data_IF_978267215539
#
_entry.id   IF_978267215539
#
_cell.length_a   1.000
_cell.length_b   1.000
_cell.length_c   1.000
_cell.angle_alpha   90.00
_cell.angle_beta   90.00
_cell.angle_gamma   90.00
#
_symmetry.space_group_name_H-M   'P 1'
#
loop_
_entity.id
_entity.type
_entity.pdbx_description
1 polymer ?
#
# COMPACT_ATOMS: atom_id res chain seq x y z
N UNK A 1 0.38 27.28 4.82
CA UNK A 1 1.32 26.72 3.87
C UNK A 1 0.13 25.61 3.84
N UNK A 2 -0.04 25.23 3.03
CA UNK A 2 -1.35 24.52 2.88
C UNK A 2 -1.26 22.72 3.28
N UNK A 3 -1.82 22.48 4.23
CA UNK A 3 -1.53 21.38 5.08
C UNK A 3 -1.92 20.02 3.88
N UNK A 4 -2.27 19.91 2.84
CA UNK A 4 -2.65 19.13 1.72
C UNK A 4 -1.75 18.79 1.08
N UNK A 5 -1.11 19.97 0.79
CA UNK A 5 0.15 20.03 -0.49
C UNK A 5 1.26 19.19 0.42
N UNK A 6 1.77 19.66 1.95
CA UNK A 6 2.68 18.28 2.17
C UNK A 6 2.21 17.07 2.70
N UNK A 7 1.12 16.88 2.85
CA UNK A 7 0.37 15.30 2.84
C UNK A 7 0.58 14.96 1.37
N UNK A 8 0.30 15.32 0.47
CA UNK A 8 -0.03 14.96 -1.08
C UNK A 8 1.59 14.37 -1.16
N UNK A 9 2.27 15.51 -1.13
CA UNK A 9 4.22 15.53 -1.13
C UNK A 9 4.74 14.33 -0.60
N UNK A 10 4.18 13.95 0.95
CA UNK A 10 4.55 12.53 1.39
C UNK A 10 4.07 11.17 0.98
N UNK A 11 2.61 11.34 0.75
CA UNK A 11 2.18 10.88 0.40
C UNK A 11 2.68 10.27 -1.47
N UNK A 12 3.44 10.83 -1.87
CA UNK A 12 4.32 10.68 -2.83
C UNK A 12 5.78 10.22 -3.00
N UNK A 13 6.04 10.79 -1.92
CA UNK A 13 7.25 10.24 -1.70
C UNK A 13 7.43 9.16 -0.94
N UNK A 14 6.47 8.77 -0.25
CA UNK A 14 6.16 7.33 0.01
C UNK A 14 6.09 6.03 -0.98
N UNK A 15 5.37 6.48 -1.77
CA UNK A 15 4.58 5.48 -3.11
C UNK A 15 6.24 5.81 -3.96
N UNK A 16 6.84 7.03 -3.84
CA UNK A 16 8.00 7.14 -4.83
C UNK A 16 9.44 6.40 -4.07
N UNK A 17 9.37 6.00 -2.77
CA UNK A 17 10.67 5.32 -2.09
C UNK A 17 10.21 3.35 -1.97
N UNK A 18 8.92 3.12 -1.57
CA UNK A 18 8.44 2.01 -2.33
C UNK A 18 8.79 1.33 -3.61
N UNK A 19 8.45 2.38 -4.95
CA UNK A 19 9.21 2.03 -6.05
C UNK A 19 10.72 1.98 -6.34
N UNK A 20 11.64 2.40 -5.21
CA UNK A 20 12.99 2.76 -5.71
C UNK A 20 13.79 1.82 -4.82
N UNK A 21 13.28 1.47 -3.56
CA UNK A 21 13.81 0.21 -2.47
C UNK A 21 13.48 -1.21 -3.41
N UNK A 22 14.27 -1.70 -3.98
CA UNK A 22 13.80 -3.24 -4.56
C UNK A 22 14.28 -4.16 -3.61
N UNK A 23 13.46 -4.07 -2.76
CA UNK A 23 13.09 -4.89 -1.69
C UNK A 23 12.53 -5.93 -2.60
N UNK A 24 13.40 -6.76 -3.45
CA UNK A 24 12.36 -8.27 -3.76
C UNK A 24 11.74 -9.23 -2.52
N UNK A 25 10.66 -8.97 -2.53
CA UNK A 25 9.77 -9.48 -1.38
C UNK A 25 10.25 -11.24 -2.23
N UNK A 26 10.29 -12.17 -1.37
CA UNK A 26 10.79 -13.91 -1.73
C UNK A 26 9.63 -14.50 -1.13
N UNK A 27 8.44 -15.16 -2.37
CA UNK A 27 7.08 -15.73 -1.54
C UNK A 27 7.56 -17.19 -1.43
N UNK A 28 7.62 -17.91 -0.62
CA UNK A 28 7.90 -19.10 -0.52
C UNK A 28 6.54 -19.77 -0.09
N UNK A 29 6.71 -20.96 -0.69
CA UNK A 29 5.11 -21.85 -0.17
C UNK A 29 4.95 -22.38 1.00
N UNK A 30 4.36 -22.19 1.78
CA UNK A 30 4.02 -22.21 2.97
C UNK A 30 3.25 -23.98 3.69
N UNK A 31 2.56 -24.22 3.04
CA UNK A 31 1.20 -24.89 3.31
C UNK A 31 1.45 -25.86 2.16
N UNK A 32 1.13 -26.65 2.49
CA UNK A 32 0.13 -27.87 1.38
C UNK A 32 -1.17 -27.00 0.77
N UNK A 33 -1.67 -27.98 -0.49
CA UNK A 33 -2.88 -27.15 -0.72
C UNK A 33 -4.14 -26.89 -0.25
N UNK A 34 -4.63 -25.50 -0.11
CA UNK A 34 -5.54 -25.12 0.52
C UNK A 34 -6.94 -25.43 -0.22
N UNK A 35 -8.31 -25.30 0.80
CA UNK A 35 -9.47 -25.71 0.11
C UNK A 35 -9.93 -24.81 -0.37
N UNK A 36 -10.81 -24.57 -1.35
CA UNK A 36 -11.22 -23.21 -2.39
C UNK A 36 -12.05 -22.57 -1.94
N UNK A 37 -12.98 -22.84 -0.87
CA UNK A 37 -13.69 -22.07 -0.32
C UNK A 37 -13.40 -21.19 1.28
N UNK A 38 -12.31 -21.37 1.72
CA UNK A 38 -11.54 -20.20 2.57
C UNK A 38 -11.61 -18.89 1.92
N UNK A 39 -12.39 -18.67 0.90
CA UNK A 39 -12.37 -17.27 0.03
C UNK A 39 -13.54 -17.78 -0.77
N UNK A 40 -14.80 -16.97 -0.66
CA UNK A 40 -15.63 -17.16 -1.85
C UNK A 40 -15.17 -15.89 -2.88
N UNK A 41 -13.95 -17.12 -3.61
CA UNK A 41 -13.54 -16.29 -5.08
C UNK A 41 -13.74 -16.21 -6.36
N UNK A 42 -14.48 -15.79 -7.26
CA UNK A 42 -14.62 -15.18 -8.25
C UNK A 42 -14.09 -14.47 -9.40
N UNK A 43 -13.68 -15.15 -10.48
CA UNK A 43 -12.89 -14.68 -11.61
C UNK A 43 -13.67 -14.77 -12.70
N UNK A 44 -13.87 -13.59 -13.11
CA UNK A 44 -14.53 -13.02 -14.46
C UNK A 44 -13.93 -12.45 -15.52
N UNK A 45 -13.77 -13.39 -16.90
CA UNK A 45 -13.05 -12.73 -17.81
C UNK A 45 -14.39 -11.84 -18.79
N UNK A 46 -14.28 -10.43 -18.30
CA UNK A 46 -14.64 -9.29 -19.64
C UNK A 46 -13.82 -9.07 -20.69
N UNK A 47 -14.67 -8.49 -21.89
CA UNK A 47 -13.96 -8.02 -23.24
C UNK A 47 -12.18 -7.62 -22.69
N UNK A 48 -12.18 -6.82 -22.04
CA UNK A 48 -10.85 -5.92 -21.91
C UNK A 48 -10.32 -6.47 -20.51
N UNK A 49 -10.77 -7.02 -19.72
CA UNK A 49 -10.44 -7.48 -17.98
C UNK A 49 -10.26 -8.65 -17.37
N UNK A 50 -9.76 -9.19 -16.72
CA UNK A 50 -9.98 -9.54 -16.05
C UNK A 50 -10.24 -9.31 -14.56
N UNK A 51 -11.58 -9.92 -13.42
CA UNK A 51 -11.42 -8.98 -12.55
C UNK A 51 -11.81 -10.53 -11.61
N UNK A 52 -11.05 -10.08 -10.32
CA UNK A 52 -10.79 -10.85 -9.33
C UNK A 52 -12.06 -9.96 -8.50
N UNK A 53 -12.69 -11.12 -8.23
CA UNK A 53 -13.75 -10.67 -6.75
C UNK A 53 -13.29 -11.64 -5.43
N UNK A 54 -13.32 -11.02 -4.11
CA UNK A 54 -12.86 -12.09 -3.33
C UNK A 54 -13.94 -11.19 -1.80
N UNK A 55 -14.68 -12.23 -1.32
CA UNK A 55 -15.60 -12.36 -0.34
C UNK A 55 -14.79 -13.07 0.72
N UNK A 56 -14.78 -12.93 1.87
CA UNK A 56 -14.35 -13.60 3.41
C UNK A 56 -15.37 -12.85 4.45
N UNK A 57 -15.43 -14.50 5.34
CA UNK A 57 -15.47 -14.11 6.74
C UNK A 57 -14.60 -13.21 7.23
N UNK A 58 -13.60 -13.78 7.46
CA UNK A 58 -12.14 -14.32 8.56
C UNK A 58 -10.73 -12.93 7.64
N UNK A 59 -10.46 -12.48 6.25
CA UNK A 59 -9.95 -11.95 6.24
C UNK A 59 -9.81 -11.19 5.20
N UNK A 60 -9.45 -9.99 5.62
CA UNK A 60 -9.80 -8.07 4.82
C UNK A 60 -8.59 -8.06 3.58
N UNK A 61 -9.13 -8.28 2.53
CA UNK A 61 -8.17 -8.41 1.21
C UNK A 61 -7.90 -6.84 1.55
N UNK A 62 -6.30 -6.94 0.95
CA UNK A 62 -5.53 -5.39 0.74
C UNK A 62 -4.77 -5.25 -0.72
N UNK A 63 -4.75 -6.06 -1.07
CA UNK A 63 -4.02 -6.03 -2.76
C UNK A 63 -3.71 -7.22 -3.35
N UNK A 64 -3.51 -7.18 -4.49
CA UNK A 64 -3.26 -8.21 -5.02
C UNK A 64 -1.79 -8.25 -6.44
N UNK A 65 -1.45 -8.95 -6.53
CA UNK A 65 -0.30 -9.05 -7.97
C UNK A 65 -0.55 -10.32 -8.47
N UNK A 66 -0.87 -10.31 -10.11
CA UNK A 66 -0.55 -11.16 -10.85
C UNK A 66 0.89 -11.19 -11.21
N UNK A 67 1.63 -12.41 -11.07
CA UNK A 67 2.57 -12.69 -11.61
C UNK A 67 2.37 -14.00 -13.15
N UNK A 68 3.33 -13.70 -14.03
CA UNK A 68 4.25 -15.03 -14.42
C UNK A 68 5.54 -15.51 -14.62
N UNK A 69 5.52 -16.80 -13.77
CA UNK A 69 6.80 -17.33 -12.96
C UNK A 69 7.61 -16.17 -12.28
N UNK A 70 8.58 -15.11 -12.11
CA UNK A 70 9.01 -14.53 -11.74
C UNK A 70 8.46 -13.29 -12.07
N UNK A 71 7.93 -12.63 -13.44
CA UNK A 71 7.75 -11.26 -13.47
C UNK A 71 6.25 -10.67 -13.20
N UNK A 72 6.40 -9.84 -12.51
CA UNK A 72 5.03 -8.56 -12.38
C UNK A 72 4.08 -8.71 -13.55
N UNK A 73 3.10 -9.00 -13.84
CA UNK A 73 1.96 -8.69 -14.91
C UNK A 73 1.29 -7.43 -14.05
N UNK A 74 0.56 -7.13 -12.98
CA UNK A 74 0.11 -6.05 -12.66
C UNK A 74 -0.33 -6.26 -11.26
N UNK A 75 -0.26 -5.18 -10.36
CA UNK A 75 -0.49 -4.79 -8.75
C UNK A 75 -1.20 -3.76 -8.43
N UNK A 76 -2.04 -4.02 -7.94
CA UNK A 76 -2.62 -3.05 -7.19
C UNK A 76 -3.42 -3.25 -6.04
N UNK A 77 -4.03 -2.26 -5.32
CA UNK A 77 -5.06 -2.76 -4.04
C UNK A 77 -6.74 -3.21 -4.93
N UNK A 78 -7.08 -3.89 -3.52
CA UNK A 78 -8.27 -3.74 -3.74
C UNK A 78 -9.25 -2.18 -4.31
N UNK A 79 -10.96 -2.72 -4.63
CA UNK A 79 -11.40 -1.90 -4.42
C UNK A 79 -13.01 -2.43 -3.98
N UNK A 80 -13.56 -1.29 -3.01
CA UNK A 80 -15.02 -1.84 -2.77
C UNK A 80 -15.98 0.05 -3.32
N UNK A 81 -17.17 -1.13 -3.96
CA UNK A 81 -18.27 -0.17 -4.47
C UNK A 81 -17.60 0.69 -5.59
N UNK A 82 -16.35 0.57 -6.23
CA UNK A 82 -15.48 1.49 -7.27
C UNK A 82 -14.67 2.53 -6.40
N UNK A 83 -14.08 2.62 -4.89
CA UNK A 83 -12.91 3.28 -4.78
C UNK A 83 -12.19 2.30 -3.94
N UNK A 84 -10.84 2.33 -4.58
CA UNK A 84 -9.44 1.98 -3.77
C UNK A 84 -9.67 1.47 -2.30
N UNK A 85 -9.69 0.67 -1.49
CA UNK A 85 -10.01 0.44 -0.11
C UNK A 85 -9.36 1.37 0.79
N UNK A 86 -8.30 2.04 0.72
CA UNK A 86 -7.66 2.94 1.54
C UNK A 86 -8.81 3.91 1.82
N UNK A 87 -9.30 4.63 0.56
CA UNK A 87 -10.33 5.58 0.01
C UNK A 87 -11.29 5.21 0.68
N UNK A 88 -12.22 4.29 0.18
CA UNK A 88 -13.12 3.70 1.31
C UNK A 88 -13.06 3.03 2.48
N UNK A 89 -12.20 3.10 3.14
CA UNK A 89 -11.84 3.15 4.27
C UNK A 89 -11.63 4.13 4.95
N UNK A 90 -11.20 5.32 4.39
CA UNK A 90 -11.20 6.35 5.50
C UNK A 90 -12.80 7.29 4.91
N UNK A 91 -13.16 6.91 4.18
CA UNK A 91 -14.88 7.39 4.19
C UNK A 91 -15.76 6.64 5.25
N UNK A 92 -15.79 5.35 5.27
CA UNK A 92 -16.66 4.12 5.85
C UNK A 92 -16.27 4.02 7.85
N UNK A 93 -15.02 4.51 8.01
CA UNK A 93 -14.46 3.96 9.76
C UNK A 93 -14.29 5.60 9.65
N UNK A 94 -15.31 5.90 10.17
CA UNK A 94 -15.26 7.51 11.20
C UNK A 94 -15.09 7.07 12.66
N UNK A 95 -15.30 6.26 13.06
CA UNK A 95 -15.10 5.84 14.46
C UNK A 95 -14.96 4.00 14.71
N UNK A 96 -14.90 3.81 15.83
CA UNK A 96 -14.33 2.44 16.89
C UNK A 96 -16.20 1.80 16.03
N UNK A 97 -17.08 2.37 16.15
CA UNK A 97 -18.91 1.62 15.64
C UNK A 97 -18.53 1.58 14.56
N UNK A 98 -18.59 2.10 13.41
CA UNK A 98 -18.65 2.04 12.45
C UNK A 98 -17.22 1.13 11.95
N UNK A 99 -16.05 0.76 12.31
CA UNK A 99 -15.16 -0.28 12.49
C UNK A 99 -16.18 -1.53 13.14
N UNK A 100 -16.72 -1.43 13.55
CA UNK A 100 -17.19 -2.57 14.32
C UNK A 100 -18.03 -3.53 13.62
N UNK A 101 -19.00 -1.90 12.99
CA UNK A 101 -19.83 -3.01 11.55
C UNK A 101 -19.23 -3.05 10.50
N UNK A 102 -18.39 -2.82 10.13
CA UNK A 102 -17.22 -3.59 7.80
C UNK A 102 -17.36 -4.78 9.51
N UNK A 103 -16.34 -5.01 10.26
CA UNK A 103 -15.89 -5.85 10.60
C UNK A 103 -16.96 -7.14 10.74
N UNK A 104 -17.87 -6.76 11.40
CA UNK A 104 -19.07 -8.30 11.79
C UNK A 104 -19.57 -8.11 10.51
N UNK A 105 -19.63 -7.25 9.15
CA UNK A 105 -20.28 -7.39 8.06
C UNK A 105 -19.50 -7.65 6.66
N UNK A 106 -18.58 -7.86 7.13
CA UNK A 106 -16.86 -8.14 6.40
C UNK A 106 -17.31 -8.90 5.11
N UNK A 107 -17.88 -10.30 5.29
CA UNK A 107 -18.68 -11.21 4.03
C UNK A 107 -19.34 -9.97 3.20
N UNK A 108 -20.33 -9.26 3.84
CA UNK A 108 -20.88 -8.51 2.05
C UNK A 108 -20.29 -7.76 1.48
N UNK A 109 -19.13 -7.03 2.02
CA UNK A 109 -18.48 -6.61 1.00
C UNK A 109 -17.91 -7.75 -0.05
N UNK A 110 -17.86 -6.86 -1.44
CA UNK A 110 -17.49 -7.56 -2.54
C UNK A 110 -15.77 -6.34 -2.83
N UNK A 111 -14.43 -7.26 -2.13
CA UNK A 111 -13.68 -6.93 -3.12
C UNK A 111 -12.99 -7.06 -4.29
N UNK A 112 -12.84 -5.69 -5.21
CA UNK A 112 -12.52 -6.07 -6.67
C UNK A 112 -11.24 -5.85 -6.95
N UNK A 113 -10.87 -6.89 -7.54
CA UNK A 113 -9.22 -6.59 -8.19
C UNK A 113 -9.27 -6.45 -9.85
N UNK A 114 -8.82 -5.65 -10.17
CA UNK A 114 -9.54 -5.24 -12.03
C UNK A 114 -8.22 -5.41 -12.46
N UNK A 115 -7.50 -6.15 -13.77
CA UNK A 115 -6.13 -6.14 -14.32
C UNK A 115 -6.83 -6.00 -16.01
N UNK A 116 -6.05 -4.77 -16.84
CA UNK A 116 -6.06 -5.44 -18.11
C UNK A 116 -5.78 -6.34 -18.75
N UNK A 117 -6.53 -6.75 -19.45
CA UNK A 117 -5.94 -8.23 -19.93
C UNK A 117 -4.51 -7.90 -20.78
N UNK A 118 -4.53 -7.09 -21.84
CA UNK A 118 -3.25 -6.25 -22.54
C UNK A 118 -1.98 -6.91 -21.31
N UNK A 119 -2.45 -6.56 -20.43
CA UNK A 119 -0.95 -6.16 -19.50
C UNK A 119 -0.30 -7.75 -19.56
N UNK A 120 -1.53 -8.94 -19.66
CA UNK A 120 -0.81 -10.25 -19.39
C UNK A 120 0.10 -10.29 -21.38
N UNK A 121 -0.28 -9.88 -22.10
CA UNK A 121 0.94 -10.08 -23.09
C UNK A 121 0.99 -11.32 -23.31
N UNK A 122 2.36 -11.46 -23.48
CA UNK A 122 3.09 -13.08 -23.84
C UNK A 122 3.40 -14.00 -22.52
N UNK A 123 2.91 -13.18 -21.57
CA UNK A 123 3.28 -13.57 -19.79
C UNK A 123 1.97 -14.31 -19.38
N UNK A 124 1.37 -15.91 -20.41
CA UNK A 124 0.36 -16.59 -19.54
C UNK A 124 0.72 -17.92 -18.97
N UNK A 125 2.97 -17.83 -19.07
CA UNK A 125 2.93 -19.68 -18.48
C UNK A 125 2.98 -19.27 -17.12
N UNK A 126 2.60 -20.89 -15.85
CA UNK A 126 2.71 -20.43 -14.77
C UNK A 126 2.06 -19.53 -13.82
N UNK A 127 0.96 -18.91 -14.37
CA UNK A 127 0.26 -17.76 -13.80
C UNK A 127 0.00 -17.80 -12.00
N UNK A 128 0.01 -16.81 -11.91
CA UNK A 128 -0.09 -16.61 -10.24
C UNK A 128 -0.67 -15.23 -9.65
N UNK A 129 -2.08 -15.26 -9.02
CA UNK A 129 -2.41 -14.02 -8.61
C UNK A 129 -1.91 -14.25 -7.00
N UNK A 130 -1.03 -13.23 -6.58
CA UNK A 130 -1.09 -13.67 -5.25
C UNK A 130 -1.69 -12.31 -4.27
N UNK A 131 -2.25 -13.07 -3.52
CA UNK A 131 -3.29 -11.71 -2.36
C UNK A 131 -2.40 -11.65 -0.96
N UNK A 132 -2.92 -10.29 -1.02
CA UNK A 132 -1.94 -9.87 0.13
C UNK A 132 -3.55 -9.33 1.12
N UNK A 133 -3.58 -10.21 2.27
CA UNK A 133 -4.60 -10.20 2.98
C UNK A 133 -4.35 -10.22 4.67
N UNK A 134 -5.26 -9.51 5.83
CA UNK A 134 -5.04 -9.15 7.32
C UNK A 134 -6.24 -9.96 7.37
N UNK A 135 -6.08 -10.71 8.45
CA UNK A 135 -6.98 -10.93 9.52
C UNK A 135 -8.02 -10.69 9.86
N UNK A 136 -9.30 -10.94 10.04
CA UNK A 136 -10.09 -9.93 10.73
C UNK A 136 -10.19 -9.48 11.89
N UNK A 137 -9.68 -10.28 12.71
CA UNK A 137 -9.13 -10.01 14.22
C UNK A 137 -8.12 -8.58 14.39
N UNK A 138 -6.96 -9.70 13.67
CA UNK A 138 -5.60 -8.25 13.49
C UNK A 138 -5.83 -7.34 13.34
N UNK A 139 -6.47 -6.84 11.96
CA UNK A 139 -6.76 -5.64 11.62
C UNK A 139 -8.19 -5.01 12.57
N UNK A 140 -9.28 -5.25 13.51
CA UNK A 140 -9.97 -5.07 14.53
C UNK A 140 -8.87 -4.63 15.14
N UNK A 141 -7.84 -5.16 15.91
CA UNK A 141 -7.18 -5.27 17.06
C UNK A 141 -6.04 -3.70 16.65
N UNK A 142 -5.80 -3.65 15.37
CA UNK A 142 -4.55 -2.60 15.02
C UNK A 142 -5.50 -1.36 14.88
N UNK A 143 -6.98 -1.54 14.49
CA UNK A 143 -7.54 -0.64 13.84
C UNK A 143 -7.80 0.34 15.08
N UNK A 144 -8.36 -0.65 16.43
CA UNK A 144 -8.85 -0.27 17.70
C UNK A 144 -7.12 0.66 18.64
N UNK A 145 -6.41 0.28 18.53
CA UNK A 145 -4.89 0.59 18.79
C UNK A 145 -4.93 2.12 18.19
N UNK A 146 -5.06 2.25 16.90
CA UNK A 146 -4.75 3.67 15.79
C UNK A 146 -5.72 4.66 16.77
N UNK A 147 -7.32 4.58 16.46
CA UNK A 147 -8.18 5.68 17.30
C UNK A 147 -7.67 5.65 18.52
N UNK A 148 -7.19 4.47 19.59
CA UNK A 148 -6.77 4.79 20.75
C UNK A 148 -5.89 6.21 20.56
N UNK A 149 -4.76 5.89 20.15
CA UNK A 149 -3.87 6.78 20.40
C UNK A 149 -3.93 8.20 19.07
N UNK A 150 -5.05 8.24 18.61
CA UNK A 150 -5.56 9.24 18.01
C UNK A 150 -6.29 10.33 18.63
N UNK A 151 -7.04 9.64 20.00
CA UNK A 151 -7.61 10.12 20.46
C UNK A 151 -6.32 11.06 22.06
N UNK A 152 -5.35 10.78 21.95
CA UNK A 152 -4.26 11.18 22.86
C UNK A 152 -3.83 11.86 22.48
N UNK A 153 -3.36 12.10 21.12
CA UNK A 153 -2.24 13.10 20.46
C UNK A 153 -3.02 14.52 20.23
N UNK A 154 -2.46 15.41 19.93
CA UNK A 154 -2.74 16.97 19.56
C UNK A 154 -2.93 16.63 18.11
N UNK A 155 -3.85 16.57 17.28
CA UNK A 155 -4.29 16.55 16.08
C UNK A 155 -3.40 17.76 14.96
N UNK A 156 -3.19 18.90 15.82
CA UNK A 156 -2.37 19.82 14.96
C UNK A 156 -1.05 19.33 15.32
N UNK A 157 -0.34 18.51 15.89
CA UNK A 157 1.25 18.47 16.09
C UNK A 157 1.29 17.19 14.84
N UNK A 158 1.72 17.35 13.36
CA UNK A 158 1.55 16.95 12.32
C UNK A 158 2.88 15.42 12.96
N UNK A 159 3.94 15.73 13.46
CA UNK A 159 4.71 15.15 13.78
C UNK A 159 4.14 13.90 14.76
N UNK A 160 3.40 13.75 15.55
CA UNK A 160 2.67 12.72 16.33
C UNK A 160 1.84 11.99 15.94
N UNK A 161 1.23 12.83 15.22
CA UNK A 161 0.06 12.16 13.82
C UNK A 161 0.54 11.15 12.88
N UNK A 162 1.90 11.50 12.32
CA UNK A 162 2.65 10.50 11.50
C UNK A 162 3.16 9.88 12.25
N UNK A 163 4.14 9.85 13.14
CA UNK A 163 4.25 8.37 14.62
C UNK A 163 3.34 7.50 14.22
N UNK A 164 2.17 7.89 14.91
CA UNK A 164 0.94 6.77 14.93
C UNK A 164 0.40 6.21 13.62
N UNK A 165 0.37 7.31 12.70
CA UNK A 165 0.44 6.29 11.21
C UNK A 165 1.24 5.64 11.03
N UNK A 166 3.02 5.71 11.05
CA UNK A 166 3.81 4.76 10.69
C UNK A 166 3.98 3.62 11.69
N UNK A 167 3.30 3.84 12.67
CA UNK A 167 3.58 2.45 13.20
C UNK A 167 2.39 2.00 13.23
N UNK A 168 1.38 1.99 12.74
CA UNK A 168 -0.01 1.08 11.94
C UNK A 168 0.26 0.61 11.22
N UNK A 169 0.53 1.64 9.93
CA UNK A 169 1.13 0.66 8.61
C UNK A 169 2.18 -0.29 8.87
N UNK A 170 3.13 0.19 9.60
CA UNK A 170 4.21 -1.00 10.29
C UNK A 170 3.56 -2.56 10.61
N UNK A 171 2.66 -2.33 11.58
CA UNK A 171 2.16 -3.26 12.07
C UNK A 171 1.08 -3.89 11.04
N UNK A 172 0.44 -3.23 10.04
CA UNK A 172 -0.55 -3.92 8.81
C UNK A 172 0.40 -5.09 8.19
N UNK A 173 1.33 -3.98 7.95
CA UNK A 173 2.39 -5.03 7.11
C UNK A 173 2.99 -6.43 7.47
N UNK A 174 3.45 -5.70 8.72
CA UNK A 174 4.23 -7.50 9.85
C UNK A 174 2.75 -8.33 9.67
N UNK A 175 1.58 -7.85 9.91
CA UNK A 175 0.33 -9.16 10.51
C UNK A 175 -0.19 -9.72 8.72
N UNK A 176 0.37 -9.16 7.49
CA UNK A 176 -0.33 -9.76 6.42
C UNK A 176 -0.07 -10.99 6.03
N UNK A 177 -1.40 -11.99 5.86
CA UNK A 177 -0.92 -13.41 5.08
C UNK A 177 -1.14 -12.90 3.44
N UNK A 178 -0.05 -14.20 3.34
CA UNK A 178 -0.27 -14.07 1.57
C UNK A 178 -1.18 -15.49 0.89
N UNK A 179 -1.51 -15.52 0.15
CA UNK A 179 -2.59 -16.41 -0.48
C UNK A 179 -2.55 -16.41 -2.27
N UNK A 180 -1.73 -17.76 -2.66
CA UNK A 180 -1.25 -17.76 -4.32
C UNK A 180 -2.46 -18.51 -4.64
N UNK A 181 -3.15 -17.51 -5.76
CA UNK A 181 -3.98 -18.79 -6.78
C UNK A 181 -3.08 -18.90 -7.89
N UNK A 182 -2.86 -19.92 -7.99
CA UNK A 182 -2.12 -20.61 -8.98
C UNK A 182 -2.61 -21.28 -9.62
N UNK A 183 -2.42 -21.81 -11.48
CA UNK A 183 -2.52 -21.75 -12.57
C UNK A 183 -1.52 -22.70 -13.34
N UNK A 184 -1.53 -23.90 -12.94
CA UNK A 184 -0.43 -24.86 -13.59
C UNK A 184 -0.63 -24.58 -15.53
N UNK A 185 0.15 -24.22 -15.93
CA UNK A 185 -0.08 -24.28 -17.51
C UNK A 185 1.68 -23.74 -18.23
N UNK A 186 2.04 -24.92 -18.80
CA UNK A 186 2.89 -24.64 -20.00
C UNK A 186 3.17 -24.38 -21.10
N UNK A 187 1.85 -23.30 -21.40
CA UNK A 187 1.40 -22.67 -22.69
C UNK A 187 1.53 -21.55 -22.90
N UNK A 188 1.94 -20.49 -24.15
CA UNK A 188 1.53 -19.27 -24.06
C UNK A 188 0.23 -18.43 -24.00
N UNK A 189 -0.91 -19.69 -23.81
CA UNK A 189 -2.40 -19.44 -23.97
C UNK A 189 -2.95 -18.99 -22.59
N UNK A 190 -3.95 -17.85 -22.54
CA UNK A 190 -4.45 -17.52 -21.42
C UNK A 190 -5.20 -19.21 -20.99
N UNK A 191 -5.02 -19.66 -19.29
CA UNK A 191 -5.19 -20.59 -19.07
C UNK A 191 -6.89 -20.58 -18.35
N UNK A 192 -7.37 -22.10 -17.94
CA UNK A 192 -8.89 -21.57 -17.75
C UNK A 192 -8.97 -21.26 -16.30
N UNK A 193 -9.34 -20.17 -16.14
CA UNK A 193 -8.89 -18.83 -14.74
C UNK A 193 -9.98 -19.49 -13.73
N UNK A 194 -10.90 -20.39 -13.76
CA UNK A 194 -11.30 -21.05 -13.01
C UNK A 194 -11.17 -22.54 -12.63
N UNK A 195 -10.04 -23.18 -13.01
CA UNK A 195 -9.27 -24.39 -12.72
C UNK A 195 -7.95 -23.90 -11.81
N UNK A 196 -7.81 -22.65 -10.78
CA UNK A 196 -6.63 -22.65 -9.86
C UNK A 196 -6.60 -23.54 -8.90
N UNK A 197 -5.73 -23.74 -8.25
CA UNK A 197 -5.40 -23.96 -6.97
C UNK A 197 -4.97 -22.97 -5.73
N UNK A 198 -5.18 -23.07 -4.64
CA UNK A 198 -5.03 -22.29 -3.45
C UNK A 198 -3.76 -22.23 -2.72
N UNK A 199 -2.62 -21.51 -2.34
CA UNK A 199 -1.45 -22.02 -1.23
C UNK A 199 -1.34 -20.92 -0.43
N UNK A 200 -1.11 -21.43 0.87
CA UNK A 200 -0.38 -20.10 1.77
C UNK A 200 0.95 -20.09 1.39
N UNK A 201 1.70 -18.40 1.51
CA UNK A 201 2.59 -18.00 1.13
C UNK A 201 3.25 -17.19 2.38
N UNK A 202 4.72 -17.91 2.78
CA UNK A 202 5.48 -17.16 3.73
C UNK A 202 6.21 -16.02 3.06
N UNK A 203 6.37 -14.50 3.18
CA UNK A 203 6.86 -13.61 2.75
C UNK A 203 7.89 -13.80 3.36
N UNK A 204 9.25 -13.44 2.87
CA UNK A 204 10.52 -12.94 3.13
C UNK A 204 11.09 -11.63 2.47
N UNK A 205 11.24 -10.51 3.44
CA UNK A 205 11.88 -9.69 3.18
C UNK A 205 13.16 -9.92 3.06
N UNK A 206 13.85 -10.14 1.77
CA UNK A 206 15.38 -9.71 1.65
C UNK A 206 15.47 -8.77 1.89
N UNK A 207 15.90 -8.09 2.97
CA UNK A 207 16.21 -6.67 3.28
C UNK A 207 18.25 -6.59 2.39
N UNK A 208 18.36 -6.43 1.18
CA UNK A 208 19.62 -5.46 1.19
C UNK A 208 19.79 -4.03 1.75
N UNK A 209 19.30 -4.10 3.03
CA UNK A 209 19.78 -2.81 3.76
C UNK A 209 20.99 -2.62 2.98
N UNK A 210 21.57 -1.50 1.94
CA UNK A 210 22.40 -1.04 1.47
C UNK A 210 22.12 0.40 2.51
N UNK A 211 22.83 -0.49 3.73
CA UNK A 211 23.34 1.43 4.71
C UNK A 211 23.85 2.64 3.75
N UNK A 212 24.57 2.20 2.53
CA UNK A 212 24.45 3.40 1.64
C UNK A 212 23.62 4.21 1.89
N UNK A 213 22.38 4.09 1.10
CA UNK A 213 21.64 5.07 0.59
C UNK A 213 20.41 5.57 1.94
N UNK A 214 20.32 5.35 3.18
CA UNK A 214 19.79 6.23 4.06
C UNK A 214 20.54 7.48 4.13
N UNK A 215 22.14 6.98 4.33
CA UNK A 215 23.42 8.24 4.33
C UNK A 215 23.05 9.03 3.32
N UNK A 216 23.01 8.88 2.28
CA UNK A 216 22.90 9.53 1.06
C UNK A 216 21.29 10.41 0.84
N UNK A 217 20.87 9.83 1.38
CA UNK A 217 19.58 10.14 2.11
C UNK A 217 19.43 11.54 2.97
N UNK A 218 19.79 11.26 4.58
CA UNK A 218 20.29 11.78 5.08
C UNK A 218 21.11 13.21 4.74
N UNK A 219 22.35 12.72 4.20
CA UNK A 219 22.74 13.88 3.60
C UNK A 219 22.34 14.90 2.29
N UNK A 220 21.21 14.22 1.35
CA UNK A 220 20.16 15.15 0.47
C UNK A 220 19.42 16.02 1.08
N UNK A 221 18.86 15.47 2.27
CA UNK A 221 18.05 16.38 3.03
C UNK A 221 18.60 17.48 4.12
N UNK A 222 19.63 16.92 4.76
CA UNK A 222 20.80 17.56 5.14
C UNK A 222 21.35 19.38 4.15
N UNK A 223 21.91 18.70 3.16
CA UNK A 223 22.04 19.48 2.13
C UNK A 223 20.76 20.69 1.68
N UNK A 224 19.65 19.88 1.17
CA UNK A 224 18.68 20.53 1.03
C UNK A 224 18.26 21.41 1.95
N UNK A 225 18.05 21.56 2.99
CA UNK A 225 18.19 22.66 4.58
C UNK A 225 19.31 23.45 4.34
N UNK A 226 20.61 23.49 4.24
CA UNK A 226 21.43 24.24 4.14
C UNK A 226 21.27 25.31 3.18
N UNK A 227 21.12 24.79 1.78
CA UNK A 227 20.86 25.47 0.88
C UNK A 227 19.70 26.44 0.97
N UNK A 228 18.40 25.71 1.59
CA UNK A 228 17.45 26.92 1.68
C UNK A 228 17.71 27.52 2.40
N UNK A 229 18.31 27.23 3.56
CA UNK A 229 18.60 28.29 4.96
C UNK A 229 19.59 29.44 4.18
N UNK A 230 20.85 28.88 3.00
CA UNK A 230 22.08 29.92 2.78
C UNK A 230 20.97 30.92 1.75
N UNK A 231 20.09 30.34 1.25
CA UNK A 231 19.30 30.83 -0.07
C UNK A 231 18.35 32.08 0.79
N UNK A 232 17.26 31.71 1.80
CA UNK A 232 16.78 32.83 2.97
C UNK A 232 17.44 33.58 3.47
N UNK A 233 18.90 33.14 4.04
CA UNK A 233 19.65 33.92 4.60
C UNK A 233 20.63 34.91 3.44
N UNK A 234 20.97 34.72 2.30
CA UNK A 234 21.43 35.33 1.57
C UNK A 234 20.27 36.83 0.78
N UNK A 235 19.06 36.18 0.24
CA UNK A 235 18.20 36.98 0.00
C UNK A 235 17.67 37.58 0.45
N UNK A 236 17.09 36.51 1.86
CA UNK A 236 16.32 37.70 3.05
C UNK A 236 17.31 38.86 3.55
N UNK A 237 18.61 38.63 3.36
CA UNK A 237 19.82 39.76 3.73
C UNK A 237 19.95 40.84 2.90
N UNK A 238 20.10 40.64 2.08
CA UNK A 238 19.61 41.51 0.52
C UNK A 238 18.71 42.48 0.62
N UNK A 239 17.96 41.44 1.04
CA UNK A 239 16.26 42.46 0.55
C UNK A 239 16.25 43.74 2.20
N UNK A 240 16.46 42.94 3.08
CA UNK A 240 16.36 43.70 4.59
C UNK A 240 17.50 45.34 4.36
N UNK A 241 19.29 44.68 3.87
CA UNK A 241 20.07 45.83 3.47
C UNK A 241 19.37 46.72 2.59
N UNK A 242 18.81 46.41 1.18
CA UNK A 242 18.20 47.15 0.64
C UNK A 242 16.89 48.16 1.00
N UNK A 243 15.91 47.45 1.91
CA UNK A 243 15.10 47.71 2.58
C UNK A 243 15.76 49.07 3.85
N UNK A 244 16.86 49.11 4.89
CA UNK A 244 17.60 49.54 5.39
C UNK A 244 18.19 50.92 4.74
N UNK A 245 18.59 50.32 3.56
CA UNK A 245 19.40 51.86 2.84
C UNK A 245 18.50 52.66 2.23
N UNK A 246 16.86 52.53 1.44
CA UNK A 246 15.73 52.90 1.21
C UNK A 246 15.11 53.60 2.37
N UNK A 247 15.17 53.02 3.71
CA UNK A 247 14.66 53.59 5.00
C UNK A 247 15.58 54.99 5.65
N UNK A 248 16.89 55.23 5.01
CA UNK A 248 17.49 56.57 5.25
C UNK A 248 16.96 57.38 4.53
N UNK A 249 16.45 57.15 3.03
CA UNK A 249 16.10 58.42 2.11
C UNK A 249 14.34 58.50 1.99
N UNK A 250 13.89 58.27 2.90
CA UNK A 250 12.63 58.39 3.18
C UNK A 250 12.28 58.73 4.91
#
# INVERSE_FOLDING_TARGET
MNFKFILTFLFAFIICTENKISTKKVFKKASEKLEKDIFNLEITEVEKDIILNVRSKNFFPISATWYSESDVIDSGNFQIEGNDIYSWMVEKVTNKDSLALIINNLEQNSFVFKTDKQNFGTKKRDLKCLLELLKKEDYEKIMNEYWNDIEKIDEKNPLAVFSVYSEIFTKINEQKKYFGIEYSNNTDEMPNLNDYEIFQYECSINEKKSYSDINLLKKCAIDTLKNSLLTVGVFGGIICAVRMSLSNYF
#
